data_IF_568814739191
#
_entry.id   IF_568814739191
#
_cell.length_a   1.000
_cell.length_b   1.000
_cell.length_c   1.000
_cell.angle_alpha   90.00
_cell.angle_beta   90.00
_cell.angle_gamma   90.00
#
_symmetry.space_group_name_H-M   'P 1'
#
loop_
_entity.id
_entity.type
_entity.pdbx_description
1 polymer ?
#
# COMPACT_ATOMS: atom_id res chain seq x y z
N UNK A 1 31.10 27.32 13.70
CA UNK A 1 31.03 26.20 12.75
C UNK A 1 29.67 25.39 13.83
N UNK A 2 29.13 25.88 14.75
CA UNK A 2 28.26 25.28 15.88
C UNK A 2 26.80 25.78 14.76
N UNK A 3 26.38 26.52 13.85
CA UNK A 3 25.14 26.52 13.47
C UNK A 3 25.00 25.75 12.20
N UNK A 4 26.02 25.15 11.66
CA UNK A 4 26.30 24.98 10.55
C UNK A 4 25.76 23.39 10.84
N UNK A 5 26.26 22.74 11.90
CA UNK A 5 26.04 21.49 12.35
C UNK A 5 24.29 21.31 12.84
N UNK A 6 23.63 22.70 13.12
CA UNK A 6 22.76 22.50 13.73
C UNK A 6 21.67 22.39 12.98
N UNK A 7 21.85 23.57 11.58
CA UNK A 7 20.55 23.26 10.27
C UNK A 7 20.78 21.85 9.56
N UNK A 8 22.21 20.76 9.58
CA UNK A 8 22.15 19.88 8.96
C UNK A 8 21.39 18.97 9.79
N UNK A 9 21.48 18.67 11.02
CA UNK A 9 20.44 17.90 11.70
C UNK A 9 19.11 18.09 11.84
N UNK A 10 18.56 19.41 11.79
CA UNK A 10 17.36 19.64 11.56
C UNK A 10 16.81 19.26 10.22
N UNK A 11 17.43 19.60 8.98
CA UNK A 11 17.22 18.58 7.77
C UNK A 11 17.19 17.23 7.74
N UNK A 12 17.96 16.37 8.23
CA UNK A 12 18.00 14.95 8.36
C UNK A 12 16.78 14.54 9.08
N UNK A 13 16.84 15.33 10.33
CA UNK A 13 14.98 14.67 11.14
C UNK A 13 13.91 15.05 9.93
N UNK A 14 14.03 16.12 9.32
CA UNK A 14 12.71 16.60 8.50
C UNK A 14 12.62 15.12 7.30
N UNK A 15 14.03 14.80 6.40
CA UNK A 15 13.39 13.75 5.78
C UNK A 15 13.17 12.57 6.35
N UNK A 16 13.46 12.38 7.66
CA UNK A 16 13.06 10.84 8.13
C UNK A 16 11.67 10.97 8.03
N UNK A 17 10.86 12.26 8.44
CA UNK A 17 9.76 12.29 8.56
C UNK A 17 8.75 11.83 7.28
N UNK A 18 9.10 12.29 6.61
CA UNK A 18 8.62 12.51 4.85
C UNK A 18 8.59 10.99 4.17
N UNK A 19 9.56 10.23 5.10
CA UNK A 19 9.89 8.95 4.31
C UNK A 19 8.78 7.91 4.45
N UNK A 20 8.10 8.50 5.78
CA UNK A 20 6.99 7.53 6.18
C UNK A 20 5.30 7.46 5.38
N UNK A 21 5.38 8.64 4.57
CA UNK A 21 4.38 8.95 3.81
C UNK A 21 4.22 7.99 2.58
N UNK A 22 5.22 7.47 2.40
CA UNK A 22 4.96 6.03 1.38
C UNK A 22 4.12 5.10 1.64
N UNK A 23 2.62 4.82 2.11
CA UNK A 23 2.15 3.18 1.98
C UNK A 23 1.71 3.22 0.88
N UNK A 24 1.35 1.77 0.72
CA UNK A 24 0.65 0.79 -0.45
C UNK A 24 -0.03 1.29 -0.72
N UNK A 25 -0.99 1.77 -1.92
CA UNK A 25 -1.89 2.50 -2.49
C UNK A 25 -3.25 1.59 -1.57
N UNK A 26 -2.75 0.05 -1.78
CA UNK A 26 -3.95 -0.87 -0.97
C UNK A 26 -3.98 -1.04 0.54
N UNK A 27 -3.08 -0.92 0.91
CA UNK A 27 -3.45 -0.29 2.94
C UNK A 27 -4.38 0.83 3.45
N UNK A 28 -4.89 1.68 2.94
CA UNK A 28 -5.44 2.64 2.55
C UNK A 28 -6.85 2.39 2.36
N UNK A 29 -7.48 0.62 1.86
CA UNK A 29 -8.43 0.99 0.99
C UNK A 29 -9.45 0.42 2.14
N UNK A 30 -10.63 0.98 2.06
CA UNK A 30 -11.79 0.02 2.78
C UNK A 30 -12.24 -1.23 3.16
N UNK A 31 -12.33 -2.01 3.84
CA UNK A 31 -13.09 -3.26 2.86
C UNK A 31 -14.14 -3.59 1.96
N UNK A 32 -14.98 -2.78 1.81
CA UNK A 32 -15.80 -2.75 0.75
C UNK A 32 -15.51 -2.52 -0.54
N UNK A 33 -14.05 -1.60 -0.56
CA UNK A 33 -13.26 -1.04 -2.38
C UNK A 33 -12.38 -2.29 -2.31
N UNK A 34 -11.59 -3.31 -1.10
CA UNK A 34 -10.83 -4.52 -1.45
C UNK A 34 -11.24 -5.60 -2.42
N UNK A 35 -12.72 -5.87 -1.28
CA UNK A 35 -13.79 -6.52 -1.77
C UNK A 35 -14.32 -7.07 -3.63
N UNK A 36 -14.98 -5.97 -3.16
CA UNK A 36 -15.50 -5.28 -4.85
C UNK A 36 -14.46 -5.37 -6.12
N UNK A 37 -13.05 -4.90 -5.90
CA UNK A 37 -11.89 -5.13 -6.82
C UNK A 37 -11.59 -6.94 -7.00
N UNK A 38 -11.53 -7.39 -5.73
CA UNK A 38 -11.69 -9.00 -5.64
C UNK A 38 -12.51 -9.69 -6.57
N UNK A 39 -13.64 -9.46 -6.11
CA UNK A 39 -15.11 -9.91 -6.96
C UNK A 39 -15.04 -9.26 -8.36
N UNK A 40 -14.59 -8.06 -8.46
CA UNK A 40 -14.41 -7.72 -10.06
C UNK A 40 -13.28 -8.74 -11.02
N UNK A 41 -11.93 -9.23 -9.97
CA UNK A 41 -10.86 -9.80 -10.69
C UNK A 41 -11.50 -11.40 -11.46
N UNK A 42 -12.29 -11.89 -10.03
CA UNK A 42 -12.40 -12.95 -10.43
C UNK A 42 -13.66 -12.80 -11.43
N UNK A 43 -14.69 -12.28 -11.85
CA UNK A 43 -15.73 -12.19 -12.42
C UNK A 43 -15.24 -11.73 -13.92
N UNK A 44 -14.44 -10.73 -14.18
CA UNK A 44 -13.27 -10.46 -15.16
C UNK A 44 -12.29 -11.80 -15.88
N UNK A 45 -11.81 -12.26 -14.77
CA UNK A 45 -10.62 -12.77 -15.20
C UNK A 45 -9.85 -12.36 -16.56
N UNK A 46 -9.11 -11.28 -15.93
CA UNK A 46 -8.32 -10.39 -17.26
C UNK A 46 -7.30 -11.08 -17.75
N UNK A 47 -6.73 -11.21 -18.52
CA UNK A 47 -6.09 -11.91 -19.02
C UNK A 47 -4.44 -11.21 -19.91
N UNK A 48 -4.74 -9.41 -20.00
CA UNK A 48 -3.71 -8.43 -19.90
C UNK A 48 -2.60 -8.54 -18.98
N UNK A 49 -1.51 -8.29 -19.03
CA UNK A 49 -0.18 -8.15 -18.18
C UNK A 49 -0.71 -7.17 -16.89
N UNK A 50 -0.89 -6.14 -17.58
CA UNK A 50 -1.11 -5.15 -16.12
C UNK A 50 -2.14 -5.20 -15.40
N UNK A 51 -3.25 -5.72 -15.77
CA UNK A 51 -4.70 -6.12 -15.14
C UNK A 51 -4.32 -7.49 -14.66
N UNK A 52 -3.90 -8.56 -14.57
CA UNK A 52 -3.49 -9.98 -14.06
C UNK A 52 -2.41 -9.14 -13.15
N UNK A 53 -1.69 -8.51 -13.16
CA UNK A 53 -0.82 -8.10 -12.18
C UNK A 53 -1.44 -7.19 -11.02
N UNK A 54 -2.44 -5.78 -11.16
CA UNK A 54 -3.28 -5.39 -10.38
C UNK A 54 -4.06 -6.45 -9.48
N UNK A 55 -4.53 -7.65 -10.09
CA UNK A 55 -5.65 -8.64 -9.17
C UNK A 55 -4.55 -9.65 -8.42
N UNK A 56 -3.45 -9.68 -8.56
CA UNK A 56 -2.47 -10.56 -8.04
C UNK A 56 -2.37 -9.93 -6.88
N UNK A 57 -2.00 -8.58 -7.31
CA UNK A 57 -1.58 -7.46 -6.01
C UNK A 57 -2.70 -7.42 -5.17
N UNK A 58 -4.27 -7.39 -5.20
CA UNK A 58 -5.40 -7.62 -4.58
C UNK A 58 -5.42 -8.34 -4.05
N UNK A 59 -5.11 -9.68 -4.73
CA UNK A 59 -5.41 -11.14 -3.85
C UNK A 59 -4.20 -11.06 -2.78
N UNK A 60 -2.84 -10.77 -2.96
CA UNK A 60 -1.56 -10.82 -1.85
C UNK A 60 -2.10 -9.91 -0.66
N UNK A 61 -2.86 -8.47 -0.88
CA UNK A 61 -3.22 -7.85 0.10
C UNK A 61 -4.69 -8.22 1.01
N UNK A 62 -5.88 -9.52 0.13
CA UNK A 62 -6.34 -9.99 0.70
C UNK A 62 -6.06 -11.06 1.84
N UNK A 63 -4.88 -11.80 1.18
CA UNK A 63 -3.96 -12.61 2.27
C UNK A 63 -3.19 -11.83 3.40
N UNK A 64 -2.91 -10.64 3.13
CA UNK A 64 -2.19 -10.08 4.44
C UNK A 64 -3.28 -9.79 5.43
N UNK A 65 -4.68 -9.33 4.58
CA UNK A 65 -5.02 -8.61 6.07
C UNK A 65 -5.70 -10.05 6.38
N UNK A 66 -6.01 -11.07 5.65
CA UNK A 66 -6.33 -12.04 6.48
C UNK A 66 -6.05 -12.94 7.48
N UNK A 67 -4.13 -12.86 7.29
CA UNK A 67 -3.21 -12.90 8.53
C UNK A 67 -3.31 -12.09 9.72
N UNK A 68 -3.95 -10.69 9.47
CA UNK A 68 -4.35 -9.96 10.61
C UNK A 68 -5.70 -10.12 11.05
N UNK A 69 -6.60 -10.90 10.89
CA UNK A 69 -7.78 -11.58 11.25
C UNK A 69 -9.02 -10.70 10.40
N UNK A 70 -8.57 -9.69 9.30
CA UNK A 70 -9.60 -9.23 8.36
C UNK A 70 -9.86 -10.39 7.12
N UNK A 71 -10.95 -10.61 7.35
CA UNK A 71 -11.81 -11.66 6.38
C UNK A 71 -12.74 -10.70 5.44
N UNK A 72 -12.76 -9.45 4.84
CA UNK A 72 -13.31 -8.94 4.17
C UNK A 72 -13.29 -9.73 2.07
N UNK A 73 -12.20 -9.80 2.20
CA UNK A 73 -11.85 -10.72 1.24
C UNK A 73 -11.20 -11.85 1.75
#
# INVERSE_FOLDING_TARGET
>A
MKPLKLACTSLMLSAAVTLTACDGRMKGMSNQEIAAKSDECIRVNPTSPGKVTACENIRKECERRRKGGNFAC
#
